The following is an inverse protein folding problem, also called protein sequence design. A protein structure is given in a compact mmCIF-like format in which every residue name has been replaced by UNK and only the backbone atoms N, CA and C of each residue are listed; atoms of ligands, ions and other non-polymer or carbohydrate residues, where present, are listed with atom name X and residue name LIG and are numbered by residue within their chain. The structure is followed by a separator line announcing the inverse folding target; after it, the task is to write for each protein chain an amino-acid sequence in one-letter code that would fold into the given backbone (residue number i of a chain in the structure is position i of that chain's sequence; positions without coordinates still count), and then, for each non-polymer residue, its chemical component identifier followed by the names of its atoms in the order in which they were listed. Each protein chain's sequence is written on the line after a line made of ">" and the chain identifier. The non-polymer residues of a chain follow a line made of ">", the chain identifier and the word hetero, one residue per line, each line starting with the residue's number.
data_IF_098305136725
#
_entry.id   IF_098305136725
#
_cell.length_a   1.000
_cell.length_b   1.000
_cell.length_c   1.000
_cell.angle_alpha   90.00
_cell.angle_beta   90.00
_cell.angle_gamma   90.00
#
_symmetry.space_group_name_H-M   'P 1'
#
loop_
_entity.id
_entity.type
_entity.pdbx_description
1 polymer ?
#
# COMPACT_ATOMS: atom_id res chain seq x y z
N UNK A 1 -4.88 -9.28 -39.85
CA UNK A 1 -4.50 -8.07 -39.35
C UNK A 1 -3.73 -8.44 -38.12
N UNK A 2 -2.48 -8.79 -37.65
CA UNK A 2 -1.42 -8.85 -36.81
C UNK A 2 -2.21 -7.97 -35.59
N UNK A 3 -2.29 -8.73 -34.50
CA UNK A 3 -2.82 -8.13 -33.22
C UNK A 3 -1.43 -6.77 -32.98
N UNK A 4 -2.69 -6.01 -32.22
CA UNK A 4 -1.69 -5.41 -31.74
C UNK A 4 -1.07 -5.10 -29.83
N UNK A 5 -0.26 -5.42 -29.91
CA UNK A 5 0.57 -6.00 -28.70
C UNK A 5 0.71 -4.75 -27.82
N UNK A 6 -0.19 -5.11 -27.10
CA UNK A 6 -0.66 -3.96 -25.81
C UNK A 6 -0.15 -4.60 -24.12
N UNK A 7 1.10 -3.93 -23.72
CA UNK A 7 1.54 -4.01 -22.75
C UNK A 7 0.99 -2.99 -21.42
N UNK A 8 0.43 -3.99 -20.58
CA UNK A 8 0.37 -2.55 -19.45
C UNK A 8 1.22 -2.85 -17.84
N UNK A 9 1.37 -2.37 -17.59
CA UNK A 9 2.50 -2.13 -15.68
C UNK A 9 2.04 -1.88 -14.94
N UNK A 10 0.98 -2.87 -14.09
CA UNK A 10 0.80 -2.67 -12.89
C UNK A 10 -1.08 -3.64 -13.48
N UNK A 11 -1.16 -4.38 -12.00
CA UNK A 11 -2.19 -5.54 -12.52
C UNK A 11 -2.88 -4.70 -10.86
N UNK A 12 -2.73 -3.77 -10.89
CA UNK A 12 -4.11 -2.86 -9.73
C UNK A 12 -5.22 -2.88 -10.00
N UNK A 13 -6.26 -2.26 -8.82
CA UNK A 13 -7.46 -1.85 -9.63
C UNK A 13 -7.66 -1.31 -10.87
N UNK A 14 -6.53 -0.13 -10.81
CA UNK A 14 -6.79 0.39 -12.00
C UNK A 14 -6.57 -0.53 -13.28
N UNK A 15 -5.39 -1.15 -13.35
CA UNK A 15 -4.86 -2.04 -14.45
C UNK A 15 -5.53 -3.19 -14.65
N UNK A 16 -6.81 -3.37 -13.91
CA UNK A 16 -7.26 -4.73 -14.04
C UNK A 16 -8.87 -3.77 -14.59
N UNK A 17 -9.52 -3.40 -14.06
CA UNK A 17 -10.33 -2.32 -13.92
C UNK A 17 -10.36 -1.78 -15.98
N UNK A 18 -9.45 -1.24 -16.44
CA UNK A 18 -8.62 -1.08 -17.83
C UNK A 18 -9.11 -2.29 -18.54
N UNK A 19 -8.91 -3.40 -18.07
CA UNK A 19 -8.62 -4.71 -19.20
C UNK A 19 -10.16 -5.23 -19.02
N UNK A 20 -10.92 -5.10 -17.87
CA UNK A 20 -11.92 -5.19 -18.06
C UNK A 20 -12.83 -4.07 -19.15
N UNK A 21 -12.76 -2.90 -18.97
CA UNK A 21 -13.21 -1.85 -19.88
C UNK A 21 -12.69 -2.04 -21.05
N UNK A 22 -11.89 -2.32 -21.46
CA UNK A 22 -11.18 -2.96 -22.91
C UNK A 22 -11.58 -3.83 -23.39
N UNK A 23 -11.73 -5.07 -22.89
CA UNK A 23 -12.18 -6.22 -23.17
C UNK A 23 -14.33 -6.07 -23.52
N UNK A 24 -14.79 -5.76 -22.96
CA UNK A 24 -16.19 -5.38 -23.01
C UNK A 24 -16.32 -4.02 -23.83
N UNK A 25 -15.40 -3.35 -24.21
CA UNK A 25 -15.95 -1.93 -25.45
C UNK A 25 -15.15 -2.52 -26.76
N UNK A 26 -14.63 -3.76 -26.71
CA UNK A 26 -13.87 -3.98 -27.72
C UNK A 26 -13.62 -5.69 -28.14
N UNK A 27 -13.60 -5.88 -29.50
CA UNK A 27 -13.42 -6.78 -30.02
C UNK A 27 -11.27 -7.38 -29.39
N UNK A 28 -12.02 -8.23 -28.34
CA UNK A 28 -10.29 -8.87 -27.66
C UNK A 28 -9.19 -9.37 -28.72
N UNK A 29 -10.17 -10.13 -30.15
CA UNK A 29 -9.43 -10.55 -30.63
C UNK A 29 -8.53 -9.63 -31.68
N UNK A 30 -8.41 -8.11 -31.49
CA UNK A 30 -7.58 -7.60 -31.95
C UNK A 30 -6.25 -7.47 -31.56
N UNK A 31 -6.03 -7.45 -30.20
CA UNK A 31 -5.26 -7.27 -28.94
C UNK A 31 -4.59 -8.58 -28.61
N UNK A 32 -2.90 -8.46 -28.59
CA UNK A 32 -2.32 -9.19 -27.37
C UNK A 32 -1.50 -8.80 -26.67
N UNK A 33 -2.39 -9.46 -25.39
CA UNK A 33 -2.22 -8.26 -23.87
C UNK A 33 -1.23 -9.05 -23.13
N UNK A 34 -0.02 -8.01 -22.59
CA UNK A 34 0.72 -8.81 -21.71
C UNK A 34 0.33 -7.77 -20.62
N UNK A 35 0.32 -8.14 -19.25
CA UNK A 35 0.20 -7.54 -18.01
C UNK A 35 1.54 -7.67 -17.11
N UNK A 36 2.08 -6.72 -16.72
CA UNK A 36 3.06 -6.90 -15.61
C UNK A 36 2.89 -6.17 -14.02
N UNK A 37 2.48 -7.88 -12.94
CA UNK A 37 2.07 -7.56 -11.91
C UNK A 37 3.48 -7.56 -11.10
N UNK A 38 4.05 -7.22 -10.32
CA UNK A 38 5.02 -6.97 -8.95
C UNK A 38 4.19 -7.89 -8.15
N UNK A 39 3.29 -7.59 -7.75
CA UNK A 39 3.18 -8.39 -6.59
C UNK A 39 2.70 -10.15 -6.58
N UNK A 40 2.99 -10.58 -5.89
CA UNK A 40 2.77 -11.96 -5.74
C UNK A 40 1.45 -12.96 -6.08
N UNK A 41 0.32 -11.93 -6.31
CA UNK A 41 -1.06 -12.09 -6.60
C UNK A 41 -1.57 -11.23 -7.88
N UNK A 42 -2.58 -11.77 -8.30
CA UNK A 42 -3.78 -10.88 -9.23
C UNK A 42 -4.38 -9.72 -8.85
N UNK A 43 -4.67 -8.60 -8.99
CA UNK A 43 -5.48 -7.38 -9.18
C UNK A 43 -6.65 -7.88 -8.00
N UNK A 44 -6.85 -6.28 -6.43
CA UNK A 44 -7.51 -7.29 -5.20
C UNK A 44 -7.84 -5.51 -5.34
N UNK A 45 -8.96 -5.71 -4.02
CA UNK A 45 -9.46 -4.28 -3.58
C UNK A 45 -8.59 -3.88 -2.51
N UNK A 46 -8.06 -2.80 -2.97
CA UNK A 46 -7.41 -2.46 -1.50
C UNK A 46 -8.28 -1.02 -0.66
N UNK A 47 -9.29 -1.05 -1.47
CA UNK A 47 -10.17 0.33 -0.30
C UNK A 47 -10.45 -0.11 0.71
N UNK A 48 -11.15 -1.80 0.54
CA UNK A 48 -11.12 -2.73 1.46
C UNK A 48 -10.27 -3.27 2.47
N UNK A 49 -9.05 -3.27 2.30
CA UNK A 49 -7.71 -3.68 2.93
C UNK A 49 -7.97 -3.94 4.10
N UNK A 50 -8.76 -2.87 5.09
CA UNK A 50 -8.54 -3.29 6.63
C UNK A 50 -10.19 -4.68 6.96
N UNK A 51 -10.38 -4.91 5.78
CA UNK A 51 -11.34 -6.02 6.45
C UNK A 51 -10.61 -7.36 6.19
N UNK A 52 -9.94 -7.37 5.90
CA UNK A 52 -8.59 -8.06 6.00
C UNK A 52 -8.42 -9.22 7.23
N UNK A 53 -7.84 -7.89 8.40
CA UNK A 53 -7.97 -7.82 9.55
C UNK A 53 -9.37 -8.57 10.32
N UNK A 54 -10.60 -8.55 9.48
CA UNK A 54 -11.90 -9.13 10.00
C UNK A 54 -12.44 -10.34 9.40
N UNK A 55 -11.54 -11.27 9.47
CA UNK A 55 -11.68 -12.47 9.19
C UNK A 55 -11.32 -12.92 7.07
N UNK A 56 -12.12 -11.71 7.03
CA UNK A 56 -11.91 -11.57 5.11
C UNK A 56 -10.38 -12.90 4.60
N UNK A 57 -10.19 -13.49 3.58
CA UNK A 57 -9.03 -13.94 3.08
C UNK A 57 -8.61 -12.85 1.75
N UNK A 58 -7.36 -13.26 1.31
CA UNK A 58 -6.98 -12.74 0.18
C UNK A 58 -7.63 -13.18 -1.21
N UNK A 59 -8.75 -14.21 -1.00
CA UNK A 59 -9.06 -14.81 -2.18
C UNK A 59 -10.86 -13.54 -2.24
N UNK A 60 -11.29 -13.58 -1.36
CA UNK A 60 -12.27 -12.39 -0.83
C UNK A 60 -12.23 -10.73 -1.26
N UNK A 61 -10.74 -10.82 -0.88
CA UNK A 61 -10.57 -9.09 -1.80
C UNK A 61 -10.46 -9.69 -2.88
N UNK A 62 -9.86 -10.37 -3.74
CA UNK A 62 -9.43 -10.60 -5.12
C UNK A 62 -10.69 -9.83 -5.99
N UNK A 63 -10.36 -8.99 -7.17
CA UNK A 63 -11.26 -8.13 -7.82
C UNK A 63 -11.37 -9.24 -9.24
N UNK A 64 -10.42 -10.18 -9.52
CA UNK A 64 -10.60 -10.90 -10.69
C UNK A 64 -10.93 -12.04 -10.43
N UNK A 65 -12.22 -12.40 -11.39
CA UNK A 65 -13.17 -13.76 -11.42
C UNK A 65 -12.28 -15.01 -11.76
N UNK A 66 -12.27 -16.10 -11.25
CA UNK A 66 -11.39 -16.84 -11.62
C UNK A 66 -11.54 -17.19 -13.16
N UNK A 67 -10.79 -17.67 -13.99
CA UNK A 67 -10.44 -17.98 -15.41
C UNK A 67 -10.75 -16.66 -15.61
N UNK A 68 -10.55 -15.51 -15.74
CA UNK A 68 -10.93 -14.24 -16.83
C UNK A 68 -9.78 -13.77 -17.21
N UNK A 69 -8.42 -13.77 -17.02
CA UNK A 69 -7.34 -13.49 -17.52
C UNK A 69 -7.22 -14.64 -18.73
N UNK A 70 -7.01 -15.98 -18.53
CA UNK A 70 -6.99 -17.13 -18.94
C UNK A 70 -8.00 -17.29 -20.31
N UNK A 71 -9.61 -16.96 -19.95
CA UNK A 71 -10.07 -17.19 -21.17
C UNK A 71 -10.50 -15.96 -22.06
N UNK A 72 -9.67 -14.92 -21.35
CA UNK A 72 -9.29 -13.78 -22.63
C UNK A 72 -8.52 -13.69 -23.58
N UNK A 73 -7.61 -14.88 -22.92
CA UNK A 73 -6.07 -14.76 -23.39
C UNK A 73 -5.14 -13.79 -23.00
N UNK A 74 -5.36 -13.26 -22.12
CA UNK A 74 -4.49 -12.25 -21.01
C UNK A 74 -3.14 -12.63 -20.39
N UNK A 75 -2.15 -12.39 -20.78
CA UNK A 75 -0.98 -12.96 -19.95
C UNK A 75 -0.85 -12.17 -18.84
N UNK A 76 -1.28 -12.52 -17.59
CA UNK A 76 -0.36 -11.94 -16.60
C UNK A 76 1.28 -12.78 -16.06
N UNK A 77 2.02 -11.89 -15.97
CA UNK A 77 3.35 -12.21 -15.57
C UNK A 77 3.71 -11.82 -14.11
N UNK A 78 3.26 -12.51 -13.17
CA UNK A 78 2.98 -12.52 -11.69
C UNK A 78 4.03 -12.40 -11.13
N UNK A 79 4.32 -11.59 -10.06
CA UNK A 79 5.69 -11.86 -9.58
C UNK A 79 6.70 -10.93 -10.46
N UNK A 80 6.26 -10.68 -11.31
CA UNK A 80 7.36 -9.59 -12.69
C UNK A 80 7.36 -8.63 -12.49
N UNK A 81 7.95 -7.67 -12.04
CA UNK A 81 8.43 -6.07 -12.48
C UNK A 81 8.66 -5.69 -13.72
N UNK A 82 8.22 -4.38 -14.19
CA UNK A 82 8.83 -3.99 -15.55
C UNK A 82 9.97 -2.79 -14.73
N UNK A 83 11.15 -3.50 -15.00
CA UNK A 83 12.68 -2.34 -15.05
C UNK A 83 12.79 -1.02 -15.65
N UNK A 84 12.86 -1.42 -17.24
CA UNK A 84 13.30 -0.59 -17.86
C UNK A 84 12.12 -0.35 -19.24
N UNK A 85 12.09 0.57 -19.94
CA UNK A 85 11.17 1.00 -20.84
C UNK A 85 12.27 1.36 -22.16
N UNK A 86 12.48 1.25 -23.02
CA UNK A 86 12.94 1.42 -24.44
C UNK A 86 12.02 2.18 -24.96
N UNK A 87 11.47 3.55 -25.26
CA UNK A 87 10.76 3.41 -26.27
C UNK A 87 10.42 4.11 -27.87
N UNK A 88 11.82 4.35 -28.06
CA UNK A 88 12.15 3.92 -29.56
C UNK A 88 12.48 2.23 -30.04
N UNK A 89 12.33 1.53 -28.91
CA UNK A 89 12.75 0.10 -29.59
C UNK A 89 11.07 -0.37 -29.39
N UNK A 90 10.47 0.36 -28.77
CA UNK A 90 9.05 -0.44 -27.86
C UNK A 90 9.43 -1.94 -27.31
N UNK A 91 10.17 -1.48 -26.43
CA UNK A 91 10.62 -2.95 -25.64
C UNK A 91 10.63 -2.91 -24.28
N UNK A 92 9.85 -3.31 -22.99
CA UNK A 92 10.36 -3.47 -21.26
C UNK A 92 10.90 -4.63 -20.97
N UNK A 93 11.99 -4.27 -20.15
CA UNK A 93 12.77 -5.22 -19.27
C UNK A 93 12.27 -5.75 -18.48
N UNK A 94 12.00 -7.31 -17.92
CA UNK A 94 11.95 -7.13 -16.45
C UNK A 94 12.35 -7.77 -15.53
N UNK A 95 11.89 -7.79 -13.84
CA UNK A 95 13.21 -8.51 -12.92
C UNK A 95 13.46 -9.91 -13.37
N UNK A 96 12.75 -10.11 -14.02
CA UNK A 96 13.08 -11.81 -14.61
C UNK A 96 13.90 -11.90 -15.67
N UNK A 97 14.18 -11.24 -16.00
CA UNK A 97 15.09 -11.55 -17.11
C UNK A 97 14.21 -10.95 -18.46
N UNK A 98 12.95 -11.26 -18.62
CA UNK A 98 12.09 -11.38 -20.01
C UNK A 98 12.32 -10.10 -20.73
N UNK A 99 11.98 -10.04 -21.98
CA UNK A 99 12.11 -8.72 -22.88
C UNK A 99 10.44 -9.05 -23.48
N UNK A 100 9.77 -7.69 -23.63
CA UNK A 100 8.08 -8.19 -24.03
C UNK A 100 8.16 -6.72 -24.83
N UNK A 101 8.37 -6.83 -26.14
CA UNK A 101 7.81 -5.75 -27.30
C UNK A 101 6.32 -5.74 -27.23
N UNK A 102 6.16 -4.21 -27.21
CA UNK A 102 4.77 -3.57 -27.18
C UNK A 102 4.38 -2.34 -28.65
N UNK A 103 3.12 -2.26 -28.92
CA UNK A 103 3.11 -1.45 -29.78
C UNK A 103 1.83 -0.41 -28.98
N UNK A 104 1.46 -0.48 -28.05
CA UNK A 104 1.21 0.47 -27.50
C UNK A 104 2.00 0.03 -25.75
N UNK A 105 1.35 1.15 -24.94
CA UNK A 105 1.85 0.77 -23.61
C UNK A 105 1.03 1.82 -22.67
N UNK A 106 0.46 0.85 -21.39
CA UNK A 106 -0.09 1.50 -20.34
C UNK A 106 0.70 1.48 -19.52
N UNK A 107 0.22 2.31 -18.31
CA UNK A 107 1.09 2.41 -17.12
C UNK A 107 0.36 2.73 -15.86
N UNK A 108 0.28 1.81 -15.34
CA UNK A 108 -0.84 1.64 -14.32
C UNK A 108 -0.13 1.50 -13.17
N UNK A 109 0.98 2.20 -12.87
CA UNK A 109 1.99 1.87 -11.57
C UNK A 109 1.56 2.18 -10.20
N UNK A 110 0.55 2.71 -10.07
CA UNK A 110 -0.16 3.17 -8.85
C UNK A 110 1.18 3.78 -7.89
N UNK A 111 1.20 3.83 -6.61
CA UNK A 111 1.82 4.46 -5.41
C UNK A 111 2.69 3.67 -4.66
N UNK A 112 3.51 4.00 -3.47
CA UNK A 112 4.20 3.20 -2.60
C UNK A 112 4.00 4.62 -1.56
N UNK A 113 3.82 3.45 -0.66
CA UNK A 113 3.86 4.31 1.17
C UNK A 113 4.83 5.08 1.02
N UNK A 114 4.64 5.97 1.88
CA UNK A 114 5.81 7.41 2.02
C UNK A 114 6.12 7.11 3.58
N UNK A 115 7.37 6.87 3.86
CA UNK A 115 7.64 6.97 5.42
C UNK A 115 8.81 8.79 5.80
N UNK A 116 8.35 9.26 6.53
CA UNK A 116 8.98 10.49 6.60
C UNK A 116 10.14 10.14 7.00
N UNK A 117 11.35 11.18 7.28
CA UNK A 117 12.75 10.86 7.07
C UNK A 117 13.03 10.78 8.85
N UNK A 118 12.22 9.73 9.56
CA UNK A 118 12.60 9.70 10.71
C UNK A 118 13.95 8.54 11.27
N UNK A 119 14.67 9.44 11.87
CA UNK A 119 15.87 8.30 12.13
C UNK A 119 15.41 6.74 12.75
N UNK A 120 15.85 5.61 12.54
CA UNK A 120 15.28 4.41 12.31
C UNK A 120 14.26 4.04 12.17
N UNK A 121 13.60 4.27 11.27
CA UNK A 121 11.83 4.35 10.95
C UNK A 121 12.35 2.62 10.27
N UNK A 122 13.72 2.41 9.84
CA UNK A 122 14.04 1.60 9.39
C UNK A 122 14.28 -0.18 10.18
N UNK A 123 14.00 0.54 11.04
CA UNK A 123 14.38 -0.78 12.31
C UNK A 123 13.10 -1.71 11.89
N UNK A 124 13.79 -3.02 12.26
CA UNK A 124 13.14 -4.15 12.90
C UNK A 124 11.53 -4.02 13.19
N UNK A 125 10.47 -4.78 12.76
CA UNK A 125 8.82 -4.37 12.91
C UNK A 125 8.54 -2.77 12.97
N UNK A 126 8.67 -2.34 12.03
CA UNK A 126 8.56 -0.75 11.44
C UNK A 126 8.12 -1.42 9.94
N UNK A 127 6.50 -1.24 10.12
CA UNK A 127 6.07 -1.69 8.53
C UNK A 127 4.81 -0.50 8.00
N UNK A 128 4.57 -0.63 7.11
CA UNK A 128 3.78 0.14 5.85
C UNK A 128 2.30 -0.64 5.94
N UNK A 129 1.26 0.46 5.50
CA UNK A 129 0.12 -0.81 5.26
C UNK A 129 -0.40 -0.44 3.91
N UNK A 130 -0.15 -1.12 2.96
CA UNK A 130 -0.57 -0.87 1.52
C UNK A 130 -0.56 -2.04 1.24
N UNK A 131 0.01 -3.37 1.17
CA UNK A 131 -0.26 -4.79 0.44
C UNK A 131 -0.86 -5.94 1.68
N UNK A 132 -1.26 -7.18 1.01
CA UNK A 132 -1.41 -8.12 1.56
C UNK A 132 -0.37 -8.45 2.79
N UNK A 133 1.35 -8.70 1.91
CA UNK A 133 1.88 -9.18 3.03
C UNK A 133 2.36 -8.35 3.91
N UNK A 134 2.35 -6.76 3.43
CA UNK A 134 2.02 -5.82 4.60
C UNK A 134 1.11 -6.04 6.19
N UNK A 135 0.21 -6.59 5.84
CA UNK A 135 -1.21 -7.13 6.72
C UNK A 135 -0.65 -8.70 7.83
N UNK A 136 -0.37 -9.06 6.58
CA UNK A 136 0.99 -10.10 7.13
C UNK A 136 1.37 -10.56 8.21
N UNK A 137 2.97 -9.52 8.04
CA UNK A 137 3.42 -8.70 8.41
C UNK A 137 3.05 -8.26 10.18
N UNK A 138 1.88 -7.55 10.14
CA UNK A 138 1.64 -6.62 11.20
C UNK A 138 1.14 -7.65 11.89
N UNK A 139 0.20 -8.61 11.23
CA UNK A 139 -0.74 -9.55 12.31
C UNK A 139 0.16 -10.26 12.24
N UNK A 140 0.90 -10.86 12.24
CA UNK A 140 2.12 -11.86 12.65
C UNK A 140 2.97 -11.34 14.06
N UNK A 141 3.57 -9.62 13.68
CA UNK A 141 3.78 -9.19 14.64
C UNK A 141 2.45 -8.81 16.02
N UNK A 142 1.72 -8.61 15.60
CA UNK A 142 0.40 -7.99 16.74
C UNK A 142 0.45 -8.76 17.45
N UNK A 143 0.47 -10.44 16.98
CA UNK A 143 0.03 -11.57 17.81
C UNK A 143 1.06 -11.73 19.23
N UNK A 144 2.72 -11.22 19.37
CA UNK A 144 3.41 -11.16 19.66
C UNK A 144 3.65 -10.10 20.63
N UNK A 145 2.74 -9.48 20.33
CA UNK A 145 3.26 -7.52 20.95
C UNK A 145 1.92 -7.11 21.72
N UNK A 146 2.14 -6.37 22.58
CA UNK A 146 1.16 -5.92 23.46
C UNK A 146 0.79 -4.50 23.36
N UNK A 147 1.69 -3.68 22.66
CA UNK A 147 1.47 -2.39 22.21
C UNK A 147 1.80 -1.86 20.80
N UNK A 148 1.40 -1.23 20.15
CA UNK A 148 1.46 -0.65 18.06
C UNK A 148 1.48 0.78 18.96
N UNK A 149 2.12 1.58 17.41
CA UNK A 149 1.76 2.62 17.34
C UNK A 149 1.56 2.95 15.89
N UNK A 150 0.45 3.39 15.35
CA UNK A 150 0.04 4.12 13.79
C UNK A 150 0.71 5.48 13.91
N UNK A 151 1.06 5.66 12.99
CA UNK A 151 2.18 7.00 12.78
C UNK A 151 1.43 7.38 11.25
N UNK A 152 0.75 8.54 11.38
CA UNK A 152 -0.81 9.20 10.76
C UNK A 152 -1.62 8.97 11.15
N UNK A 153 -2.65 10.08 11.23
CA UNK A 153 -4.16 10.47 12.03
C UNK A 153 -4.70 10.79 10.59
N UNK A 154 -4.64 10.37 9.29
CA UNK A 154 -5.56 9.92 8.44
C UNK A 154 -6.33 8.79 8.08
N UNK A 155 -7.23 8.92 7.19
CA UNK A 155 -8.32 7.83 7.22
C UNK A 155 -7.70 6.37 7.00
N UNK A 156 -6.46 6.01 6.50
CA UNK A 156 -6.22 5.05 6.09
C UNK A 156 -5.12 4.83 7.57
N UNK A 157 -4.67 5.49 8.55
CA UNK A 157 -4.29 5.37 9.67
C UNK A 157 -5.11 4.76 10.78
N UNK A 158 -5.94 5.49 10.68
CA UNK A 158 -7.08 5.07 11.71
C UNK A 158 -8.48 3.43 11.25
N UNK A 159 -8.03 3.40 9.75
CA UNK A 159 -8.02 2.41 9.97
C UNK A 159 -7.54 1.02 10.11
N UNK A 160 -5.84 1.42 10.05
CA UNK A 160 -5.09 0.17 10.49
C UNK A 160 -5.46 0.71 12.47
N UNK A 161 -5.45 1.59 12.39
CA UNK A 161 -5.30 1.57 14.04
C UNK A 161 -6.84 0.85 14.96
N UNK A 162 -7.69 0.85 14.23
CA UNK A 162 -8.95 0.07 14.53
C UNK A 162 -8.50 -1.24 14.16
N UNK A 163 -8.06 -1.61 13.23
CA UNK A 163 -7.29 -3.36 12.76
C UNK A 163 -6.57 -3.91 14.36
N UNK A 164 -5.29 -3.12 14.63
CA UNK A 164 -4.57 -3.18 15.58
C UNK A 164 -5.52 -3.49 16.73
N UNK A 165 -6.13 -2.67 17.31
CA UNK A 165 -7.05 -2.94 18.68
C UNK A 165 -8.15 -3.85 18.27
N UNK A 166 -8.85 -4.62 17.28
CA UNK A 166 -9.09 -5.64 17.23
C UNK A 166 -8.34 -6.86 17.25
N UNK A 167 -6.86 -6.83 17.08
CA UNK A 167 -5.86 -8.16 17.35
C UNK A 167 -5.37 -8.01 18.84
N UNK A 168 -6.72 -7.49 19.50
CA UNK A 168 -5.90 -6.82 21.06
C UNK A 168 -4.84 -6.40 21.52
N UNK A 169 -4.34 -5.28 20.60
CA UNK A 169 -3.14 -4.50 20.87
C UNK A 169 -3.73 -3.30 21.51
N UNK A 170 -2.80 -2.78 22.27
CA UNK A 170 -3.14 -1.38 22.72
C UNK A 170 -2.23 -0.32 21.94
N UNK A 171 -3.24 0.15 21.53
CA UNK A 171 -3.08 1.01 20.40
C UNK A 171 -3.15 3.00 20.12
N UNK A 172 -1.86 3.12 19.68
CA UNK A 172 -1.65 4.52 19.75
C UNK A 172 -1.76 5.05 18.56
N UNK A 173 -2.27 5.66 18.39
CA UNK A 173 -2.28 6.82 16.78
C UNK A 173 -1.65 7.99 17.04
N UNK A 174 -0.30 8.38 16.19
CA UNK A 174 0.51 9.35 16.61
C UNK A 174 0.10 10.58 15.32
N UNK A 175 -0.28 11.62 15.59
CA UNK A 175 -0.36 12.24 14.31
C UNK A 175 0.45 13.63 14.51
N UNK A 176 1.10 13.93 13.74
CA UNK A 176 1.82 15.57 13.61
C UNK A 176 1.03 16.25 13.47
N UNK A 177 -0.12 16.53 12.71
CA UNK A 177 -1.24 17.97 12.86
C UNK A 177 -1.86 17.90 13.87
N UNK A 178 -2.30 19.19 14.59
CA UNK A 178 -2.71 19.23 15.87
C UNK A 178 -3.77 18.64 15.76
N UNK A 179 -4.78 17.95 14.80
CA UNK A 179 -5.76 17.25 15.10
C UNK A 179 -6.15 15.60 13.85
N UNK A 180 -6.89 15.14 13.76
CA UNK A 180 -7.24 13.99 13.50
C UNK A 180 -7.62 14.42 12.40
N UNK A 181 -7.43 13.97 10.94
CA UNK A 181 -8.09 14.07 9.54
C UNK A 181 -7.91 15.27 8.48
N UNK A 182 -6.97 16.52 9.51
CA UNK A 182 -6.85 17.90 9.48
C UNK A 182 -7.00 18.07 7.78
N UNK A 183 -7.14 17.20 6.57
CA UNK A 183 -7.23 17.86 5.53
C UNK A 183 -8.73 17.44 5.01
N UNK A 184 -9.25 17.04 5.74
CA UNK A 184 -11.05 16.41 5.36
C UNK A 184 -11.74 17.54 6.39
N UNK A 185 -11.67 17.54 7.68
CA UNK A 185 -12.54 18.25 9.56
C UNK A 185 -11.85 18.90 9.42
N UNK A 186 -13.16 20.36 9.68
CA UNK A 186 -12.28 21.53 10.50
C UNK A 186 -12.00 21.22 12.17
N UNK A 187 -11.61 21.81 12.91
CA UNK A 187 -11.17 21.96 14.42
C UNK A 187 -12.65 21.18 14.84
N UNK A 188 -13.46 21.43 15.36
CA UNK A 188 -14.87 20.58 15.60
C UNK A 188 -14.99 18.93 15.63
N UNK A 189 -15.01 19.24 13.86
CA UNK A 189 -14.84 18.04 13.29
C UNK A 189 -13.61 16.96 14.24
N UNK A 190 -12.77 17.62 14.02
CA UNK A 190 -11.51 16.75 14.41
C UNK A 190 -11.47 16.24 15.99
N UNK A 191 -12.19 16.84 16.74
CA UNK A 191 -12.07 16.84 18.11
C UNK A 191 -13.16 15.65 18.15
N UNK A 192 -14.73 16.30 17.83
CA UNK A 192 -15.36 14.77 17.83
C UNK A 192 -14.72 13.52 17.68
N UNK A 193 -14.29 13.30 16.13
CA UNK A 193 -13.56 12.12 15.93
C UNK A 193 -13.00 11.53 16.70
N UNK A 194 -11.63 12.83 17.32
CA UNK A 194 -10.73 11.89 18.21
C UNK A 194 -11.05 11.01 19.13
N UNK A 195 -12.48 12.12 20.14
CA UNK A 195 -12.82 11.68 21.19
C UNK A 195 -13.71 10.18 20.41
N UNK A 196 -14.26 10.13 19.76
CA UNK A 196 -14.96 8.56 19.29
C UNK A 196 -13.81 7.55 19.31
N UNK A 197 -12.80 8.07 18.88
CA UNK A 197 -11.63 7.39 18.87
C UNK A 197 -11.21 6.73 19.95
N UNK A 198 -11.11 7.80 20.80
CA UNK A 198 -10.61 7.37 22.57
C UNK A 198 -11.70 6.67 22.94
N UNK A 199 -12.84 7.26 22.58
CA UNK A 199 -13.96 6.14 23.47
C UNK A 199 -14.14 4.38 22.44
N UNK A 200 -13.60 4.46 21.28
CA UNK A 200 -13.25 2.79 21.24
C UNK A 200 -12.29 2.01 21.88
N UNK A 201 -11.07 3.00 22.35
CA UNK A 201 -9.82 2.61 23.22
C UNK A 201 -8.67 2.43 22.78
N UNK A 202 -8.46 3.36 21.73
CA UNK A 202 -6.88 3.72 20.97
C UNK A 202 -6.92 4.87 21.44
N UNK A 203 -5.37 5.38 21.90
CA UNK A 203 -5.00 6.61 21.96
C UNK A 203 -4.61 7.41 21.12
N UNK A 204 -4.81 8.67 21.26
CA UNK A 204 -4.57 9.59 20.46
C UNK A 204 -3.16 11.04 20.71
N UNK A 205 -2.23 10.88 19.97
CA UNK A 205 -1.44 11.97 20.23
C UNK A 205 -1.57 12.51 19.13
N UNK A 206 -1.88 13.81 19.14
CA UNK A 206 -1.92 15.01 18.13
C UNK A 206 -0.58 15.70 18.62
N UNK A 207 -0.29 16.47 17.09
CA UNK A 207 0.91 17.63 17.70
C UNK A 207 2.30 16.64 18.24
N UNK A 208 2.25 15.55 17.14
CA UNK A 208 3.83 14.85 17.78
C UNK A 208 4.82 14.20 16.68
N UNK A 209 5.76 15.52 16.73
CA UNK A 209 6.34 15.40 15.20
C UNK A 209 7.80 14.11 15.91
N UNK A 210 7.56 13.12 15.47
CA UNK A 210 8.50 12.17 16.00
C UNK A 210 9.74 12.08 14.74
N UNK A 211 10.66 12.47 15.91
CA UNK A 211 12.05 12.45 15.13
C UNK A 211 13.33 11.30 15.38
N UNK A 212 12.91 10.75 16.10
CA UNK A 212 13.95 9.02 15.95
C UNK A 212 13.01 8.21 16.63
N UNK A 213 13.34 6.95 15.99
CA UNK A 213 12.90 5.66 16.97
C UNK A 213 14.22 4.81 17.55
N UNK A 214 14.45 4.78 18.67
CA UNK A 214 15.21 3.85 18.84
C UNK A 214 14.75 2.57 19.37
N UNK A 215 15.86 1.68 18.99
CA UNK A 215 15.49 0.07 19.47
C UNK A 215 16.93 -0.17 20.36
N UNK A 216 16.85 -0.64 21.83
CA UNK A 216 18.04 -0.42 22.41
C UNK A 216 18.30 -2.89 22.23
N UNK A 217 19.59 -3.16 21.80
CA UNK A 217 19.80 -4.27 21.22
C UNK A 217 18.87 -5.02 20.09
N UNK A 218 18.84 -6.43 21.11
CA UNK A 218 17.82 -6.95 20.50
C UNK A 218 16.60 -7.14 21.08
N UNK A 219 15.96 -6.45 21.89
CA UNK A 219 14.84 -5.89 22.43
C UNK A 219 13.70 -5.77 21.43
N UNK A 220 12.60 -6.22 21.52
CA UNK A 220 11.49 -6.23 20.39
C UNK A 220 10.66 -4.87 20.57
N UNK A 221 11.15 -4.36 21.98
CA UNK A 221 10.82 -2.83 22.51
C UNK A 221 11.34 -1.80 21.57
N UNK A 222 10.65 -0.64 21.23
CA UNK A 222 11.25 0.79 20.95
C UNK A 222 10.74 2.08 21.75
N UNK A 223 11.78 2.55 21.78
CA UNK A 223 11.45 4.09 21.88
C UNK A 223 11.13 5.21 21.24
N UNK A 224 9.92 5.23 20.64
CA UNK A 224 9.73 6.55 19.74
C UNK A 224 9.83 8.04 20.52
N UNK A 225 10.87 8.96 20.03
CA UNK A 225 11.22 10.22 20.60
C UNK A 225 10.42 11.62 20.07
N UNK A 226 9.95 12.65 20.37
CA UNK A 226 9.24 13.69 19.85
C UNK A 226 9.72 14.66 19.56
N UNK A 227 9.75 15.46 19.28
CA UNK A 227 10.34 16.76 18.65
C UNK A 227 9.99 17.83 20.57
N UNK A 228 8.64 17.51 21.16
CA UNK A 228 8.76 18.14 22.27
C UNK A 228 9.50 17.40 23.85
N UNK A 229 10.27 16.48 23.41
CA UNK A 229 11.11 15.90 24.65
C UNK A 229 10.19 14.62 25.08
N UNK A 230 8.81 14.45 24.77
CA UNK A 230 8.26 13.39 25.12
C UNK A 230 8.87 12.24 24.71
N UNK A 231 8.22 10.84 25.30
CA UNK A 231 8.75 9.83 24.85
C UNK A 231 7.49 8.53 24.74
N UNK A 232 7.55 7.69 24.11
CA UNK A 232 6.46 6.29 23.90
C UNK A 232 7.23 5.54 23.54
N UNK A 233 6.89 3.83 24.15
CA UNK A 233 7.50 3.08 24.36
C UNK A 233 5.89 1.88 23.31
N UNK A 234 7.14 1.34 22.23
CA UNK A 234 5.87 0.92 21.69
C UNK A 234 6.58 -1.16 21.46
N UNK A 235 6.08 -1.91 21.13
CA UNK A 235 6.82 -3.00 20.28
C UNK A 235 6.62 -3.11 18.91
N UNK A 236 5.96 -2.33 18.41
CA UNK A 236 6.11 -2.15 16.86
C UNK A 236 5.29 -1.24 16.40
N UNK A 237 5.68 -0.67 15.12
CA UNK A 237 5.33 0.68 14.14
C UNK A 237 4.63 0.20 12.59
N UNK A 238 3.21 0.98 12.80
CA UNK A 238 2.78 0.97 11.27
C UNK A 238 2.87 2.42 10.90
N UNK A 239 3.44 2.50 9.66
CA UNK A 239 3.27 3.62 9.27
C UNK A 239 1.79 3.78 8.45
N UNK A 240 1.45 5.09 8.12
CA UNK A 240 0.23 5.45 7.37
C UNK A 240 0.52 7.08 7.15
N UNK A 241 1.31 7.65 6.72
CA UNK A 241 1.95 8.76 6.39
C UNK A 241 1.78 9.83 5.07
N UNK A 242 0.93 8.48 4.31
CA UNK A 242 0.45 9.41 3.18
C UNK A 242 1.44 8.25 1.82
N UNK A 243 1.02 8.45 0.62
CA UNK A 243 1.79 7.65 -0.53
C UNK A 243 2.32 8.90 -1.25
N UNK A 244 2.67 7.85 -2.49
CA UNK A 244 3.90 8.93 -3.49
C UNK A 244 3.80 7.78 -4.76
N UNK A 245 3.49 8.28 -5.70
CA UNK A 245 3.24 7.68 -7.45
C UNK A 245 4.72 6.84 -7.88
N UNK A 246 4.38 5.95 -8.32
CA UNK A 246 5.40 5.15 -9.10
C UNK A 246 5.72 5.63 -10.49
N UNK A 247 6.10 6.66 -10.52
CA UNK A 247 6.25 7.35 -11.40
C UNK A 247 7.77 7.07 -11.58
N UNK A 248 8.52 6.75 -11.26
CA UNK A 248 10.31 6.43 -11.46
C UNK A 248 10.15 5.53 -12.50
N UNK A 249 9.47 5.09 -13.41
CA UNK A 249 9.86 4.58 -14.58
C UNK A 249 9.16 4.75 -15.74
N UNK A 250 8.25 6.12 -15.19
CA UNK A 250 7.47 6.92 -16.57
C UNK A 250 8.78 7.80 -16.71
N UNK A 251 9.13 8.43 -16.06
CA UNK A 251 10.27 9.96 -15.65
C UNK A 251 12.17 9.17 -16.33
N UNK A 252 12.20 8.02 -16.16
CA UNK A 252 13.45 7.55 -16.28
C UNK A 252 12.78 6.89 -18.11
N UNK A 253 12.14 6.73 -18.77
CA UNK A 253 11.67 6.80 -20.08
C UNK A 253 11.47 8.23 -20.72
N UNK A 254 11.50 9.27 -20.40
CA UNK A 254 11.38 10.32 -21.08
C UNK A 254 9.94 10.37 -20.98
N UNK A 255 8.93 10.26 -19.98
CA UNK A 255 7.24 10.69 -19.79
C UNK A 255 7.36 10.90 -18.83
N UNK A 256 7.74 12.63 -18.90
CA UNK A 256 7.33 14.00 -17.92
C UNK A 256 5.99 14.12 -17.56
#
# INVERSE_FOLDING_TARGET
>A
MSKVRLAIIGNGMVGHRFIEDLLDKSDASLFDITVFCEEPRKAYDRVHLSSYFSHHTAEELSLVREGFYEKHGVKVLVGERAITINRQEKVIHSSAGRTVYYDKLIMATGSYPWIPPIKGSETQDCFVYRTIEDLNAIEACARRSKRGAVVGGGLLGLEAAGALKNLGVETHVIEFAPMLMAEQLDQMGGEQLRRKIESMGVRVHTSKNTQEIVQQGNEARKTMRFADGSELEVDFIVFSTGIRPRDKLATQCGLA
#
